data_IF_966260028975
#
_entry.id   IF_966260028975
#
_cell.length_a   1.000
_cell.length_b   1.000
_cell.length_c   1.000
_cell.angle_alpha   90.00
_cell.angle_beta   90.00
_cell.angle_gamma   90.00
#
_symmetry.space_group_name_H-M   'P 1'
#
loop_
_entity.id
_entity.type
_entity.pdbx_description
1 polymer ?
#
# COMPACT_ATOMS: atom_id res chain seq x y z
N UNK A 1 2.58 -1.45 -12.34
CA UNK A 1 2.30 -1.42 -10.58
C UNK A 1 2.04 -0.59 -9.91
N UNK A 2 1.55 -0.97 -8.93
CA UNK A 2 1.81 -0.12 -7.70
C UNK A 2 2.52 -0.63 -6.35
N UNK A 3 3.46 -0.22 -5.61
CA UNK A 3 4.34 -0.20 -4.56
C UNK A 3 2.80 -0.02 -3.07
N UNK A 4 3.39 -1.09 -2.44
CA UNK A 4 2.35 -0.59 -0.91
C UNK A 4 2.10 0.73 -0.45
N UNK A 5 3.76 1.28 -0.44
CA UNK A 5 4.35 2.62 0.20
C UNK A 5 3.36 3.56 -0.16
N UNK A 6 2.76 3.50 -1.86
CA UNK A 6 2.39 4.70 -2.76
C UNK A 6 0.91 4.28 -2.22
N UNK A 7 0.34 2.84 -2.11
CA UNK A 7 -1.51 3.10 -1.98
C UNK A 7 -1.83 3.32 -0.97
N UNK A 8 -0.53 3.54 0.13
CA UNK A 8 -0.53 4.38 1.74
C UNK A 8 -0.83 5.38 1.44
N UNK A 9 -0.82 6.12 0.33
CA UNK A 9 -0.81 7.62 0.09
C UNK A 9 -1.95 7.96 -0.50
N UNK A 10 -3.01 7.19 -1.47
CA UNK A 10 -3.69 6.62 -2.07
C UNK A 10 -4.88 6.72 -1.79
N UNK A 11 -6.11 8.38 -1.60
CA UNK A 11 -7.43 7.65 -1.62
C UNK A 11 -8.72 8.34 -2.79
N UNK A 12 -9.85 8.04 -2.20
CA UNK A 12 -10.93 8.10 -3.31
C UNK A 12 -11.03 9.89 -2.99
N UNK A 13 -11.01 10.16 -4.86
CA UNK A 13 -11.45 11.85 -4.58
C UNK A 13 -12.47 12.14 -5.75
N UNK A 14 -13.82 11.03 -6.15
CA UNK A 14 -14.45 11.15 -6.68
C UNK A 14 -15.64 12.14 -5.75
N UNK A 15 -16.68 13.16 -7.11
CA UNK A 15 -17.27 13.70 -6.52
C UNK A 15 -18.72 13.13 -5.52
N UNK A 16 -18.76 13.29 -4.30
CA UNK A 16 -19.51 12.52 -3.53
C UNK A 16 -18.81 11.54 -2.43
N UNK A 17 -17.46 11.70 -2.93
CA UNK A 17 -16.42 10.32 -1.62
C UNK A 17 -15.86 10.92 -0.63
N UNK A 18 -16.64 11.66 0.01
CA UNK A 18 -15.97 12.22 1.30
C UNK A 18 -15.65 11.79 2.84
N UNK A 19 -16.38 10.19 2.81
CA UNK A 19 -16.70 9.57 4.19
C UNK A 19 -16.15 7.98 3.79
N UNK A 20 -15.34 7.71 3.90
CA UNK A 20 -14.68 6.45 4.18
C UNK A 20 -13.39 6.30 2.84
N UNK A 21 -13.12 7.41 2.52
CA UNK A 21 -12.65 7.51 1.37
C UNK A 21 -10.81 7.08 1.25
N UNK A 22 -10.23 6.42 2.46
CA UNK A 22 -8.85 5.95 2.70
C UNK A 22 -9.18 4.69 3.96
N UNK A 23 -8.05 3.81 3.75
CA UNK A 23 -7.81 3.35 2.57
C UNK A 23 -8.59 2.93 0.99
N UNK A 24 -8.02 2.94 0.45
CA UNK A 24 -8.44 2.13 -1.13
C UNK A 24 -8.60 0.43 -0.79
N UNK A 25 -9.46 -0.43 -1.29
CA UNK A 25 -9.45 -1.59 -0.97
C UNK A 25 -8.66 -2.37 -2.60
N UNK A 26 -7.86 -3.16 -2.15
CA UNK A 26 -7.71 -4.30 -3.26
C UNK A 26 -9.10 -4.95 -3.83
N UNK A 27 -9.02 -5.05 -4.94
CA UNK A 27 -9.92 -6.22 -5.83
C UNK A 27 -9.05 -6.63 -7.22
N UNK A 28 -9.01 -8.05 -7.22
CA UNK A 28 -8.61 -9.14 -8.38
C UNK A 28 -7.02 -8.28 -7.73
N UNK A 29 -6.12 -8.05 -7.32
CA UNK A 29 -4.96 -8.03 -7.42
C UNK A 29 -3.99 -8.51 -7.46
N UNK A 30 -3.00 -8.60 -8.68
CA UNK A 30 -1.70 -9.56 -8.86
C UNK A 30 -0.68 -8.87 -8.17
N UNK A 31 0.17 -10.07 -7.43
CA UNK A 31 1.39 -9.52 -6.75
C UNK A 31 2.74 -9.95 -7.61
N UNK A 32 3.61 -9.03 -7.28
CA UNK A 32 4.93 -9.13 -7.62
C UNK A 32 6.19 -9.11 -6.48
N UNK A 33 7.19 -9.51 -7.10
CA UNK A 33 7.98 -9.09 -5.83
C UNK A 33 9.16 -8.56 -7.09
N UNK A 34 9.40 -7.30 -6.82
CA UNK A 34 10.64 -6.60 -6.90
C UNK A 34 11.96 -6.27 -6.10
N UNK A 35 13.21 -6.38 -6.74
CA UNK A 35 13.95 -5.95 -5.92
C UNK A 35 14.59 -5.00 -5.88
N UNK A 36 15.06 -3.86 -4.85
CA UNK A 36 14.71 -2.75 -4.93
C UNK A 36 16.35 -2.29 -3.89
N UNK A 37 16.84 -1.19 -4.00
CA UNK A 37 18.32 -0.94 -3.44
C UNK A 37 17.61 -0.27 -2.01
N UNK A 38 18.32 -0.59 -1.41
CA UNK A 38 18.01 -0.11 0.26
C UNK A 38 18.43 1.43 0.50
N UNK A 39 17.39 2.35 1.05
CA UNK A 39 17.70 3.45 1.16
C UNK A 39 17.20 3.90 2.47
N UNK A 40 17.91 4.27 3.42
CA UNK A 40 17.36 4.51 5.06
C UNK A 40 17.33 5.56 5.43
N UNK A 41 17.92 6.83 4.02
CA UNK A 41 17.29 7.96 4.82
C UNK A 41 15.95 7.97 3.99
N UNK A 42 15.88 7.72 2.50
CA UNK A 42 14.35 8.08 2.07
C UNK A 42 13.12 7.05 3.23
N UNK A 43 13.97 6.04 3.62
CA UNK A 43 12.78 5.69 4.73
C UNK A 43 12.60 6.24 5.93
N UNK A 44 13.59 6.45 6.67
CA UNK A 44 13.51 7.66 7.80
C UNK A 44 12.67 8.97 7.56
N UNK A 45 12.74 9.13 6.62
CA UNK A 45 11.67 10.17 5.91
C UNK A 45 10.18 10.04 5.75
N UNK A 46 10.13 9.13 4.87
CA UNK A 46 9.04 8.75 4.63
C UNK A 46 7.85 7.71 5.91
N UNK A 47 8.67 7.37 6.78
CA UNK A 47 8.33 6.62 7.95
C UNK A 47 6.75 7.19 8.40
N UNK A 48 7.51 8.83 8.86
CA UNK A 48 6.28 9.35 9.32
C UNK A 48 4.86 9.61 8.50
N UNK A 49 5.06 9.58 7.70
CA UNK A 49 4.53 10.03 6.18
C UNK A 49 3.04 8.78 6.23
N UNK A 50 3.43 7.62 6.55
CA UNK A 50 2.73 6.44 6.36
C UNK A 50 1.32 6.33 7.57
N UNK A 51 0.43 5.98 6.99
CA UNK A 51 -1.07 5.55 7.98
C UNK A 51 -0.48 4.00 8.02
N UNK A 52 -0.31 3.84 9.30
CA UNK A 52 0.27 2.40 9.73
C UNK A 52 -1.13 1.82 9.85
N UNK A 53 -1.79 1.78 10.62
CA UNK A 53 -3.59 0.52 10.11
C UNK A 53 -3.85 0.67 8.43
N UNK A 54 -3.82 1.40 8.00
CA UNK A 54 -3.91 1.18 6.75
C UNK A 54 -2.95 0.44 5.72
N UNK A 55 -1.72 0.63 5.91
CA UNK A 55 -0.53 -0.42 5.33
C UNK A 55 -0.54 -1.51 6.05
N UNK A 56 -0.73 -2.05 7.15
CA UNK A 56 -1.10 -3.20 7.77
C UNK A 56 -2.17 -3.99 7.03
N UNK A 57 -3.46 -3.24 7.07
CA UNK A 57 -4.45 -3.21 6.24
C UNK A 57 -4.59 -3.94 4.72
N UNK A 58 -3.48 -3.09 4.10
CA UNK A 58 -2.64 -3.13 2.47
C UNK A 58 -2.79 -4.44 2.52
N UNK A 59 -1.37 -4.39 3.55
CA UNK A 59 -0.43 -6.30 3.37
C UNK A 59 -1.05 -7.07 3.44
N UNK A 60 -2.57 -7.08 4.44
CA UNK A 60 -3.16 -8.16 5.13
C UNK A 60 -3.74 -8.81 3.45
N UNK A 61 -4.42 -7.99 3.05
CA UNK A 61 -5.23 -8.38 1.88
C UNK A 61 -4.54 -8.81 0.83
N UNK A 62 -3.23 -8.15 0.34
CA UNK A 62 -2.52 -9.10 -0.32
C UNK A 62 -1.36 -10.56 -0.46
N UNK A 63 -1.10 -10.54 0.96
CA UNK A 63 -0.48 -11.98 2.22
C UNK A 63 -1.01 -12.96 1.36
N UNK A 64 -2.24 -13.57 0.63
CA UNK A 64 -2.71 -14.63 -0.11
C UNK A 64 -1.75 -15.00 -1.19
N UNK A 65 -1.57 -13.98 -1.48
CA UNK A 65 -1.23 -13.77 -3.46
C UNK A 65 0.47 -13.87 -2.90
N UNK A 66 1.05 -13.43 -1.92
CA UNK A 66 2.73 -13.51 -1.77
C UNK A 66 2.81 -14.92 -1.10
N UNK A 67 2.35 -15.78 -0.60
CA UNK A 67 2.64 -17.38 -0.32
C UNK A 67 2.81 -18.24 -1.45
N UNK A 68 2.59 -17.57 -2.62
CA UNK A 68 3.14 -18.08 -4.69
C UNK A 68 4.01 -17.66 -4.60
N UNK A 69 4.99 -16.82 -4.18
CA UNK A 69 5.97 -16.22 -4.72
C UNK A 69 7.73 -15.75 -4.09
N UNK A 70 7.34 -16.73 -3.02
CA UNK A 70 8.64 -17.64 -2.16
C UNK A 70 9.02 -18.45 -2.30
#
# INVERSE_FOLDING_TARGET
MVRLITHNLLACHTKGCTTNNFPLQFQDAAVELREAEFNADFLRGFLPRLEWPALIGAARQVRPHLLYLA
#
